data_IF_569557926014
#
_entry.id   IF_569557926014
#
_cell.length_a   1.000
_cell.length_b   1.000
_cell.length_c   1.000
_cell.angle_alpha   90.00
_cell.angle_beta   90.00
_cell.angle_gamma   90.00
#
_symmetry.space_group_name_H-M   'P 1'
#
loop_
_entity.id
_entity.type
_entity.pdbx_description
1 polymer ?
#
# COMPACT_ATOMS: atom_id res chain seq x y z
N UNK A 1 22.21 35.86 37.64
CA UNK A 1 22.30 36.10 36.20
C UNK A 1 23.64 35.77 35.57
N UNK A 2 23.10 34.93 34.66
CA UNK A 2 23.50 34.26 33.65
C UNK A 2 22.81 33.25 32.97
N UNK A 3 22.04 32.54 31.93
CA UNK A 3 22.99 32.88 30.57
C UNK A 3 21.55 32.54 29.72
N UNK A 4 21.07 33.06 28.53
CA UNK A 4 20.60 32.56 27.55
C UNK A 4 21.49 32.05 26.76
N UNK A 5 20.90 30.10 26.30
CA UNK A 5 20.98 29.46 25.63
C UNK A 5 20.35 29.37 24.17
N UNK A 6 20.32 29.84 23.43
CA UNK A 6 19.92 29.79 22.06
C UNK A 6 20.01 28.63 21.51
N UNK A 7 19.39 27.49 21.16
CA UNK A 7 19.26 26.54 20.36
C UNK A 7 18.14 25.86 19.69
N UNK A 8 18.09 27.09 18.58
CA UNK A 8 17.23 26.94 17.33
C UNK A 8 18.33 26.72 16.63
N UNK A 9 18.76 25.10 16.56
CA UNK A 9 19.19 24.59 15.12
C UNK A 9 18.38 24.24 14.47
N UNK A 10 18.76 25.39 13.25
CA UNK A 10 17.80 25.65 11.93
C UNK A 10 18.28 24.12 10.92
N UNK A 11 17.38 22.96 11.15
CA UNK A 11 18.03 22.07 10.18
C UNK A 11 17.22 22.79 8.73
N UNK A 12 17.99 23.53 8.00
CA UNK A 12 17.89 23.55 6.46
C UNK A 12 18.05 21.56 5.55
N UNK A 13 16.66 21.49 6.00
CA UNK A 13 16.64 20.43 5.08
C UNK A 13 16.68 20.84 3.16
N UNK A 14 17.82 20.42 2.61
CA UNK A 14 18.18 20.40 1.40
C UNK A 14 17.09 19.50 0.36
N UNK A 15 16.48 20.29 -0.12
CA UNK A 15 15.45 19.60 -0.86
C UNK A 15 15.85 19.32 -1.99
N UNK A 16 17.03 18.85 -1.94
CA UNK A 16 17.25 18.50 -3.48
C UNK A 16 17.89 17.55 -3.94
N UNK A 17 17.06 16.27 -3.61
CA UNK A 17 17.53 14.99 -4.54
C UNK A 17 16.83 14.10 -4.48
N UNK A 18 15.02 14.16 -4.58
CA UNK A 18 13.93 13.71 -4.43
C UNK A 18 13.82 13.02 -6.08
N UNK A 19 14.61 13.59 -7.50
CA UNK A 19 14.20 13.68 -8.71
C UNK A 19 15.27 12.55 -9.43
N UNK A 20 15.70 11.95 -8.16
CA UNK A 20 16.69 10.75 -9.36
C UNK A 20 16.57 9.13 -8.88
N UNK A 21 15.36 8.91 -8.81
CA UNK A 21 14.96 7.73 -8.46
C UNK A 21 13.79 7.11 -8.73
N UNK A 22 13.70 6.43 -10.16
CA UNK A 22 12.53 6.24 -10.42
C UNK A 22 13.05 6.12 -12.51
N UNK A 23 14.02 5.09 -12.17
CA UNK A 23 14.70 4.26 -13.38
C UNK A 23 14.43 2.76 -13.35
N UNK A 24 13.18 2.06 -12.09
CA UNK A 24 13.20 0.72 -12.25
C UNK A 24 12.10 0.84 -13.61
N UNK A 25 12.97 0.48 -14.70
CA UNK A 25 12.26 0.16 -16.01
C UNK A 25 12.30 -1.38 -15.82
N UNK A 26 10.95 -1.56 -14.78
CA UNK A 26 10.18 -3.16 -14.86
C UNK A 26 9.62 -3.92 -15.75
N UNK A 27 9.54 -2.72 -17.18
CA UNK A 27 8.86 -3.25 -18.69
C UNK A 27 9.93 -4.11 -18.94
N UNK A 28 9.46 -5.50 -19.54
CA UNK A 28 11.03 -6.42 -20.44
C UNK A 28 10.61 -5.10 -21.57
N UNK A 29 12.02 -5.20 -22.63
CA UNK A 29 12.25 -4.67 -23.77
C UNK A 29 11.37 -4.96 -24.58
N UNK A 30 10.85 -6.12 -24.84
CA UNK A 30 9.72 -6.48 -25.96
C UNK A 30 8.45 -5.62 -25.47
N UNK A 31 8.36 -5.45 -24.74
CA UNK A 31 6.54 -4.61 -23.95
C UNK A 31 7.12 -2.85 -24.27
N UNK A 32 8.30 -2.80 -24.75
CA UNK A 32 8.62 -1.25 -24.41
C UNK A 32 7.77 0.18 -25.29
N UNK A 33 7.52 -0.63 -26.54
CA UNK A 33 6.54 0.08 -27.99
C UNK A 33 5.22 -0.28 -27.29
N UNK A 34 4.72 -1.10 -26.31
CA UNK A 34 3.02 -1.22 -25.95
C UNK A 34 2.80 -0.16 -25.13
N UNK A 35 4.07 -0.72 -24.04
CA UNK A 35 3.72 0.53 -22.85
C UNK A 35 4.07 2.11 -22.89
N UNK A 36 4.49 2.19 -23.96
CA UNK A 36 4.87 3.93 -24.37
C UNK A 36 3.75 4.18 -25.57
N UNK A 37 2.36 3.11 -25.94
CA UNK A 37 1.42 2.87 -26.76
C UNK A 37 -0.01 3.11 -25.59
N UNK A 38 0.39 2.43 -24.75
CA UNK A 38 -0.60 2.52 -23.57
C UNK A 38 -1.16 4.05 -22.57
N UNK A 39 0.66 4.64 -22.57
CA UNK A 39 0.94 5.62 -21.83
C UNK A 39 0.38 7.16 -22.84
N UNK A 40 0.33 6.84 -23.96
CA UNK A 40 0.28 7.92 -24.82
C UNK A 40 -1.64 7.76 -24.74
N UNK A 41 -2.48 6.62 -24.65
CA UNK A 41 -3.89 6.95 -24.61
C UNK A 41 -4.06 7.17 -23.14
N UNK A 42 -3.75 7.42 -22.24
CA UNK A 42 -3.68 8.00 -21.01
C UNK A 42 -4.69 6.80 -20.42
N UNK A 43 -4.87 7.44 -18.61
CA UNK A 43 -5.38 6.54 -18.08
C UNK A 43 -6.86 6.05 -18.26
N UNK A 44 -7.05 4.79 -18.04
CA UNK A 44 -8.81 4.46 -17.94
C UNK A 44 -9.42 5.26 -17.31
N UNK A 45 -10.51 6.22 -17.82
CA UNK A 45 -11.70 6.75 -16.99
C UNK A 45 -12.33 6.29 -15.71
N UNK A 46 -11.76 4.73 -15.46
CA UNK A 46 -12.83 3.76 -14.71
C UNK A 46 -11.59 3.80 -13.71
N UNK A 47 -9.92 4.65 -13.75
CA UNK A 47 -9.49 4.58 -12.88
C UNK A 47 -9.77 5.70 -11.68
N UNK A 48 -10.88 6.39 -12.19
CA UNK A 48 -11.18 7.55 -11.23
C UNK A 48 -12.69 7.52 -11.27
N UNK A 49 -13.10 6.66 -11.30
CA UNK A 49 -14.78 5.70 -10.68
C UNK A 49 -14.43 5.29 -9.05
N UNK A 50 -15.08 5.62 -8.47
CA UNK A 50 -15.44 5.20 -6.99
C UNK A 50 -15.97 3.85 -6.76
N UNK A 51 -16.05 3.13 -6.39
CA UNK A 51 -17.01 2.57 -5.72
C UNK A 51 -18.00 3.06 -4.58
N UNK A 52 -19.16 3.46 -5.47
CA UNK A 52 -19.51 4.38 -4.82
C UNK A 52 -21.20 3.41 -3.84
N UNK A 53 -21.52 2.49 -4.11
CA UNK A 53 -22.39 1.47 -3.70
C UNK A 53 -21.98 0.48 -2.33
N UNK A 54 -22.66 0.41 -1.13
CA UNK A 54 -21.80 -0.81 -0.29
C UNK A 54 -21.85 -1.82 -0.91
N UNK A 55 -22.36 -2.23 -1.54
CA UNK A 55 -22.10 -3.67 -2.33
C UNK A 55 -20.47 -3.51 -3.42
N UNK A 56 -20.64 -2.43 -3.63
CA UNK A 56 -19.20 -2.15 -4.41
C UNK A 56 -17.88 -2.52 -3.34
N UNK A 57 -18.00 -1.16 -2.50
CA UNK A 57 -17.26 -1.04 -1.41
C UNK A 57 -16.73 -2.30 -0.96
N UNK A 58 -18.21 -3.30 -0.53
CA UNK A 58 -17.87 -4.45 0.44
C UNK A 58 -17.32 -5.53 -0.58
N UNK A 59 -17.27 -5.43 -2.02
CA UNK A 59 -16.44 -6.49 -3.01
C UNK A 59 -15.23 -6.08 -2.53
N UNK A 60 -14.75 -4.79 -2.78
CA UNK A 60 -13.55 -4.61 -3.07
C UNK A 60 -12.66 -4.51 -1.64
N UNK A 61 -13.26 -4.24 -0.50
CA UNK A 61 -12.55 -5.06 0.85
C UNK A 61 -12.29 -6.03 0.93
N UNK A 62 -12.79 -7.02 0.31
CA UNK A 62 -12.80 -8.32 0.99
C UNK A 62 -11.36 -9.05 -0.38
N UNK A 63 -11.32 -7.89 -1.55
CA UNK A 63 -9.97 -8.09 -2.17
C UNK A 63 -8.69 -7.96 -1.73
N UNK A 64 -9.23 -6.23 -0.66
CA UNK A 64 -7.82 -5.86 0.06
C UNK A 64 -7.23 -6.85 1.36
N UNK A 65 -8.41 -7.54 1.68
CA UNK A 65 -8.02 -8.07 2.74
C UNK A 65 -7.64 -9.89 2.12
N UNK A 66 -7.99 -9.93 1.18
CA UNK A 66 -7.29 -11.11 0.55
C UNK A 66 -5.65 -10.74 0.05
N UNK A 67 -5.43 -9.44 -0.39
CA UNK A 67 -4.31 -8.71 -0.90
C UNK A 67 -3.49 -9.01 0.41
N UNK A 68 -3.89 -8.48 1.53
CA UNK A 68 -3.11 -8.24 2.78
C UNK A 68 -2.31 -9.60 3.45
N UNK A 69 -3.69 -10.77 2.94
CA UNK A 69 -3.06 -11.83 3.63
C UNK A 69 -1.68 -12.74 2.25
N UNK A 70 -1.84 -12.32 1.74
CA UNK A 70 -0.81 -12.62 0.33
C UNK A 70 0.47 -11.84 0.99
N UNK A 71 0.44 -10.62 0.92
CA UNK A 71 1.50 -9.73 1.36
C UNK A 71 2.15 -9.99 2.89
N UNK A 72 0.68 -10.14 3.73
CA UNK A 72 1.61 -11.12 5.28
C UNK A 72 2.15 -12.28 5.03
N UNK A 73 1.54 -13.49 4.17
CA UNK A 73 2.31 -14.63 4.06
C UNK A 73 3.70 -14.31 2.97
N UNK A 74 3.74 -13.16 2.46
CA UNK A 74 5.66 -12.86 1.69
C UNK A 74 6.21 -12.07 2.90
N UNK A 75 5.65 -11.52 3.71
CA UNK A 75 6.30 -11.01 4.78
C UNK A 75 7.25 -12.09 5.43
N UNK A 76 6.09 -12.77 6.20
CA UNK A 76 6.52 -13.87 6.71
C UNK A 76 7.53 -15.28 6.45
N UNK A 77 7.13 -15.25 4.81
CA UNK A 77 8.53 -15.84 4.16
C UNK A 77 9.96 -15.27 4.74
N UNK A 78 10.41 -14.25 4.06
CA UNK A 78 11.46 -13.28 4.53
C UNK A 78 11.63 -13.15 5.96
N UNK A 79 10.75 -13.80 7.24
CA UNK A 79 11.25 -13.17 8.22
C UNK A 79 12.36 -14.92 8.73
N UNK A 80 12.28 -14.48 10.16
CA UNK A 80 12.73 -15.84 10.95
C UNK A 80 12.18 -17.14 10.62
N UNK A 81 12.95 -18.23 10.59
CA UNK A 81 12.54 -19.49 10.35
C UNK A 81 11.93 -20.00 11.34
N UNK A 82 12.47 -20.02 12.58
CA UNK A 82 11.47 -20.05 13.94
C UNK A 82 10.13 -19.86 13.54
N UNK A 83 9.95 -18.53 13.66
CA UNK A 83 8.88 -17.74 14.16
C UNK A 83 8.05 -17.97 12.97
N UNK A 84 8.51 -18.23 11.58
CA UNK A 84 7.67 -18.54 10.34
C UNK A 84 6.02 -19.22 10.49
N UNK A 85 5.93 -20.62 10.62
CA UNK A 85 4.78 -21.01 11.30
C UNK A 85 3.80 -20.57 11.87
N UNK A 86 4.01 -19.56 12.93
CA UNK A 86 3.26 -18.44 13.71
C UNK A 86 3.10 -17.58 13.20
N UNK A 87 3.85 -16.66 12.44
CA UNK A 87 3.09 -15.70 11.45
C UNK A 87 2.47 -16.17 10.66
N UNK A 88 2.66 -17.05 10.06
CA UNK A 88 1.73 -17.93 8.60
C UNK A 88 -0.04 -17.97 9.42
N UNK A 89 0.27 -18.28 11.01
CA UNK A 89 -0.97 -18.65 11.38
C UNK A 89 -1.76 -17.17 12.15
N UNK A 90 -0.77 -16.46 12.34
CA UNK A 90 -1.60 -15.27 12.66
C UNK A 90 -1.94 -14.72 11.57
N UNK A 91 -1.07 -14.59 10.46
CA UNK A 91 -2.08 -14.06 9.04
C UNK A 91 -3.33 -14.65 8.86
N UNK A 92 -3.43 -15.83 8.68
CA UNK A 92 -4.54 -16.18 8.45
C UNK A 92 -5.78 -16.30 9.00
N UNK A 93 -5.12 -15.88 10.18
CA UNK A 93 -6.20 -15.97 11.85
C UNK A 93 -6.59 -14.08 11.51
N UNK A 94 -5.60 -13.48 11.02
CA UNK A 94 -6.47 -12.11 10.63
C UNK A 94 -7.32 -11.96 9.51
N UNK A 95 -6.82 -12.85 8.60
CA UNK A 95 -7.66 -12.79 7.53
C UNK A 95 -9.05 -13.24 7.72
N UNK A 96 -9.46 -14.29 8.70
CA UNK A 96 -10.35 -14.74 8.88
C UNK A 96 -11.37 -14.31 9.61
N UNK A 97 -10.70 -12.99 11.19
CA UNK A 97 -11.12 -12.13 11.42
C UNK A 97 -11.83 -11.07 10.52
N UNK A 98 -11.12 -10.18 9.61
CA UNK A 98 -11.69 -9.07 9.25
C UNK A 98 -12.40 -9.71 8.18
N UNK A 99 -12.66 -10.66 7.17
CA UNK A 99 -13.29 -10.96 6.35
C UNK A 99 -14.92 -11.44 7.37
N UNK A 100 -15.12 -12.11 8.29
CA UNK A 100 -15.87 -11.97 8.99
C UNK A 100 -16.40 -11.02 9.30
N UNK A 101 -15.77 -9.64 9.65
CA UNK A 101 -15.97 -8.05 10.15
C UNK A 101 -15.90 -7.43 8.79
N UNK A 102 -15.83 -7.98 7.68
CA UNK A 102 -16.12 -7.22 6.76
C UNK A 102 -17.00 -5.83 6.44
N UNK A 103 -18.44 -6.21 6.73
CA UNK A 103 -18.95 -5.66 6.93
C UNK A 103 -19.09 -4.06 7.40
N UNK A 104 -18.48 -4.66 8.96
CA UNK A 104 -17.95 -3.36 10.20
C UNK A 104 -17.23 -2.62 9.53
N UNK A 105 -16.14 -3.22 9.45
CA UNK A 105 -14.60 -2.30 8.49
C UNK A 105 -15.35 -1.23 7.35
N UNK A 106 -16.29 -2.11 6.84
CA UNK A 106 -16.81 -1.08 5.36
C UNK A 106 -17.27 -0.16 5.63
N UNK A 107 -18.37 -0.53 6.84
CA UNK A 107 -18.78 1.28 7.33
C UNK A 107 -18.07 2.11 8.19
N UNK A 108 -17.08 1.55 8.99
CA UNK A 108 -16.40 2.33 9.77
C UNK A 108 -15.16 2.94 8.50
N UNK A 109 -14.61 2.67 7.57
CA UNK A 109 -13.90 3.42 6.14
C UNK A 109 -14.67 4.08 5.77
N UNK A 110 -16.21 4.48 5.42
CA UNK A 110 -16.78 5.06 5.15
C UNK A 110 -17.53 5.98 5.55
N UNK A 111 -17.25 6.37 7.19
CA UNK A 111 -18.47 7.09 7.75
C UNK A 111 -17.92 8.58 7.72
N UNK A 112 -17.44 9.21 6.65
CA UNK A 112 -17.05 10.60 6.73
C UNK A 112 -17.31 11.02 5.81
#
# INVERSE_FOLDING_TARGET
>A
MAHIRPLIIGMAMACVACAAQATDQTTPPQNAQLQQAEIAKGDPARWYQDDATAAAQLRTLRKEIGAALAEANLACKQGPAAERNRCMQEARATYKQDMANAAQIRAENHQH
#
